data_IF_840712148240
#
_entry.id   IF_840712148240
#
_cell.length_a   1.000
_cell.length_b   1.000
_cell.length_c   1.000
_cell.angle_alpha   90.00
_cell.angle_beta   90.00
_cell.angle_gamma   90.00
#
_symmetry.space_group_name_H-M   'P 1'
#
loop_
_entity.id
_entity.type
_entity.pdbx_description
1 polymer ?
#
# COMPACT_ATOMS: atom_id res chain seq x y z
N UNK A 1 5.90 -6.36 0.62
CA UNK A 1 6.05 -5.18 2.14
C UNK A 1 6.14 -5.96 3.02
N UNK A 2 5.12 -7.05 3.09
CA UNK A 2 5.21 -8.02 4.69
C UNK A 2 7.03 -8.59 4.86
N UNK A 3 7.51 -9.41 3.56
CA UNK A 3 8.33 -9.56 4.01
C UNK A 3 9.72 -8.54 3.94
N UNK A 4 9.92 -6.82 3.59
CA UNK A 4 10.79 -6.03 3.70
C UNK A 4 10.56 -5.66 4.87
N UNK A 5 9.36 -5.63 6.10
CA UNK A 5 9.29 -5.08 6.98
C UNK A 5 8.38 -6.00 8.48
N UNK A 6 9.40 -7.67 8.27
CA UNK A 6 9.24 -8.43 9.23
C UNK A 6 8.98 -8.30 10.36
N UNK A 7 9.34 -7.22 11.34
CA UNK A 7 9.47 -6.81 12.43
C UNK A 7 7.79 -6.11 12.42
N UNK A 8 6.92 -5.59 11.88
CA UNK A 8 5.98 -4.78 11.53
C UNK A 8 4.71 -5.58 11.85
N UNK A 9 4.06 -5.61 12.83
CA UNK A 9 2.46 -6.77 12.64
C UNK A 9 1.88 -5.83 11.15
N UNK A 10 1.07 -6.66 11.10
CA UNK A 10 0.06 -6.21 9.76
C UNK A 10 -1.10 -6.14 10.19
N UNK A 11 -2.29 -5.57 10.03
CA UNK A 11 -3.41 -5.06 9.94
C UNK A 11 -3.89 -4.88 8.29
N UNK A 12 -4.87 -5.54 8.05
CA UNK A 12 -6.22 -4.73 6.95
C UNK A 12 -7.19 -4.18 7.20
N UNK A 13 -7.31 -3.00 6.79
CA UNK A 13 -8.78 -2.61 6.95
C UNK A 13 -9.47 -2.26 5.95
N UNK A 14 -9.54 -3.38 4.77
CA UNK A 14 -10.32 -3.98 3.68
C UNK A 14 -11.42 -4.80 5.06
N UNK A 15 -10.66 -5.97 6.06
CA UNK A 15 -11.14 -6.49 7.08
C UNK A 15 -12.51 -5.67 8.01
N UNK A 16 -13.48 -6.12 8.02
CA UNK A 16 -14.72 -5.35 8.64
C UNK A 16 -14.24 -4.93 10.36
N UNK A 17 -14.08 -6.22 11.02
CA UNK A 17 -14.08 -6.32 12.44
C UNK A 17 -12.59 -5.35 12.90
N UNK A 18 -11.50 -5.31 11.85
CA UNK A 18 -9.94 -4.57 12.27
C UNK A 18 -10.30 -2.82 11.88
N UNK A 19 -11.60 -2.83 10.74
CA UNK A 19 -12.48 -1.70 10.27
C UNK A 19 -13.01 -0.96 11.33
N UNK A 20 -14.17 -1.69 12.16
CA UNK A 20 -14.85 -1.36 12.82
C UNK A 20 -14.16 -0.82 14.40
N UNK A 21 -13.23 -1.74 15.00
CA UNK A 21 -12.62 -1.22 15.96
C UNK A 21 -11.66 0.20 15.50
N UNK A 22 -10.72 0.19 14.39
CA UNK A 22 -10.40 1.47 14.12
C UNK A 22 -10.99 2.39 14.37
N UNK A 23 -12.44 2.44 13.79
CA UNK A 23 -13.60 3.53 14.25
C UNK A 23 -13.91 3.67 14.78
N UNK A 24 -14.56 2.79 15.89
CA UNK A 24 -15.04 3.02 17.23
C UNK A 24 -14.05 3.51 18.18
N UNK A 25 -12.70 2.87 18.26
CA UNK A 25 -11.55 3.28 19.15
C UNK A 25 -10.09 3.58 18.73
N UNK A 26 -10.06 4.13 17.66
CA UNK A 26 -9.09 4.51 17.13
C UNK A 26 -7.52 4.93 18.18
N UNK A 27 -7.76 5.48 19.22
CA UNK A 27 -6.53 5.22 19.92
C UNK A 27 -6.33 4.21 20.89
N UNK A 28 -7.21 3.57 20.87
CA UNK A 28 -7.36 1.46 21.70
C UNK A 28 -6.63 1.18 20.21
N UNK A 29 -7.29 1.36 19.17
CA UNK A 29 -6.46 0.67 18.12
C UNK A 29 -4.73 0.75 17.55
N UNK A 30 -4.80 2.10 17.52
CA UNK A 30 -2.97 2.28 17.32
C UNK A 30 -2.56 1.86 18.64
N UNK A 31 -2.92 1.93 20.26
CA UNK A 31 -1.89 1.33 21.12
C UNK A 31 -1.84 -0.19 21.15
N UNK A 32 -2.51 -0.76 20.45
CA UNK A 32 -2.30 -2.04 20.32
C UNK A 32 -1.01 -2.50 19.13
N UNK A 33 -0.83 -1.61 18.33
CA UNK A 33 0.33 -1.42 17.61
C UNK A 33 1.37 -0.45 17.87
N UNK A 34 1.75 -0.35 18.57
CA UNK A 34 2.66 0.71 19.63
C UNK A 34 4.26 0.75 19.44
N UNK A 35 4.54 -0.40 18.76
CA UNK A 35 5.53 -1.12 18.27
C UNK A 35 5.55 -0.87 17.07
N UNK A 36 4.96 -1.00 16.57
CA UNK A 36 4.68 -0.23 14.74
C UNK A 36 3.62 -0.72 13.86
N UNK A 37 3.25 -0.64 12.93
CA UNK A 37 2.25 -1.89 12.11
C UNK A 37 2.22 -1.24 10.53
N UNK A 38 2.26 -2.03 9.47
CA UNK A 38 1.68 -1.83 8.23
C UNK A 38 0.09 -1.78 8.49
N UNK A 39 -0.33 -1.22 8.36
CA UNK A 39 -2.15 -0.73 7.82
C UNK A 39 -2.36 -0.59 6.51
N UNK A 40 -2.71 -1.58 6.20
CA UNK A 40 -3.47 -1.95 4.64
C UNK A 40 -4.96 -1.44 4.53
N UNK A 41 -4.58 -0.65 2.98
CA UNK A 41 -5.91 -0.43 2.94
C UNK A 41 -7.03 1.49 3.80
N UNK A 42 -5.15 2.11 4.33
CA UNK A 42 -6.01 2.43 5.34
C UNK A 42 -6.81 4.31 4.84
N UNK A 43 -7.21 4.51 3.89
CA UNK A 43 -8.66 5.41 2.72
C UNK A 43 -9.68 4.73 3.61
N UNK A 44 -9.58 3.65 4.38
CA UNK A 44 -11.34 3.28 4.40
C UNK A 44 -11.45 3.34 5.83
N UNK A 45 -10.71 3.82 6.79
CA UNK A 45 -10.64 4.69 7.72
C UNK A 45 -10.22 6.24 8.24
N UNK A 46 -10.42 7.13 7.20
CA UNK A 46 -10.22 8.16 6.75
C UNK A 46 -9.45 9.32 8.51
N UNK A 47 -10.15 9.18 9.25
CA UNK A 47 -10.30 9.73 10.77
C UNK A 47 -9.19 9.33 11.55
N UNK A 48 -8.39 8.10 11.03
CA UNK A 48 -7.33 7.34 11.77
C UNK A 48 -6.08 8.30 11.36
N UNK A 49 -5.88 9.06 10.34
CA UNK A 49 -4.93 9.95 10.21
C UNK A 49 -4.42 10.99 11.30
N UNK A 50 -5.86 11.25 11.74
CA UNK A 50 -5.48 12.89 12.65
C UNK A 50 -5.47 11.53 14.29
N UNK A 51 -5.67 10.67 14.62
CA UNK A 51 -4.89 9.78 15.35
C UNK A 51 -3.34 10.02 15.42
N UNK A 52 -3.43 9.44 14.13
CA UNK A 52 -1.98 8.88 13.75
C UNK A 52 -1.16 10.00 13.62
N UNK A 53 -1.29 10.96 13.40
CA UNK A 53 -0.34 11.90 13.76
C UNK A 53 -0.35 12.78 14.95
N UNK A 54 -1.25 12.51 15.85
CA UNK A 54 -1.21 12.69 17.51
C UNK A 54 0.20 11.58 17.60
N UNK A 55 -0.23 10.57 17.78
CA UNK A 55 0.58 9.63 17.75
C UNK A 55 1.94 9.17 17.98
N UNK A 56 2.37 9.78 15.83
CA UNK A 56 3.68 10.57 15.70
C UNK A 56 4.58 11.08 16.42
N UNK A 57 3.55 12.48 16.84
CA UNK A 57 4.01 13.57 17.24
C UNK A 57 4.66 13.22 18.75
N UNK A 58 3.90 12.45 19.35
CA UNK A 58 4.31 11.86 21.00
C UNK A 58 5.71 11.31 20.83
N UNK A 59 5.56 10.12 19.83
CA UNK A 59 6.65 9.39 19.66
C UNK A 59 7.43 9.17 18.27
N UNK A 60 8.10 10.35 17.73
CA UNK A 60 8.64 10.64 16.56
C UNK A 60 9.46 10.01 16.34
N UNK A 61 9.49 8.45 15.98
CA UNK A 61 10.15 7.09 15.30
C UNK A 61 9.94 7.43 13.84
N UNK A 62 10.98 7.54 13.30
CA UNK A 62 10.92 6.75 11.53
C UNK A 62 10.50 5.92 11.05
N UNK A 63 9.40 5.36 10.41
CA UNK A 63 8.73 3.89 9.56
C UNK A 63 8.00 3.54 10.52
N UNK A 64 8.18 3.57 12.07
CA UNK A 64 7.01 3.20 12.81
C UNK A 64 5.96 2.86 12.35
N UNK A 65 5.09 3.57 11.64
CA UNK A 65 3.72 2.98 11.08
C UNK A 65 3.96 3.07 9.72
N UNK A 66 3.45 1.90 8.71
CA UNK A 66 3.64 2.03 6.99
C UNK A 66 2.42 1.68 6.80
N UNK A 67 1.10 2.90 5.76
CA UNK A 67 0.10 3.20 5.43
C UNK A 67 0.27 2.40 4.03
N UNK A 68 -0.71 2.06 3.44
CA UNK A 68 -0.75 1.50 1.81
C UNK A 68 -2.69 1.76 1.68
N UNK A 69 -2.46 2.03 0.36
CA UNK A 69 -4.16 2.28 -0.32
C UNK A 69 -3.98 2.32 -1.50
N UNK A 70 -4.64 2.16 -2.51
CA UNK A 70 -4.89 1.69 -3.82
C UNK A 70 -5.68 2.99 -4.43
N UNK A 71 -6.27 3.48 -3.13
CA UNK A 71 -6.71 5.38 -3.54
C UNK A 71 -6.02 6.35 -3.25
N UNK A 72 -5.19 6.37 -4.49
CA UNK A 72 -3.92 7.67 -4.15
C UNK A 72 -4.70 8.78 -3.80
N UNK A 73 -5.51 10.06 -4.31
CA UNK A 73 -5.82 10.93 -3.90
C UNK A 73 -6.37 11.15 -3.00
N UNK A 74 -7.35 10.03 -2.12
CA UNK A 74 -7.71 10.37 -0.89
C UNK A 74 -6.70 9.88 0.43
N UNK A 75 -5.77 9.02 0.02
CA UNK A 75 -4.91 9.15 1.05
C UNK A 75 -4.02 10.09 1.18
N UNK A 76 -3.47 11.14 -0.38
CA UNK A 76 -2.73 12.12 -0.43
C UNK A 76 -3.48 13.05 -0.03
N UNK A 77 -4.84 13.72 -0.19
CA UNK A 77 -5.28 14.53 0.82
C UNK A 77 -5.11 14.59 2.66
N UNK A 78 -5.57 13.29 2.91
CA UNK A 78 -5.86 13.25 4.25
C UNK A 78 -4.01 13.78 4.66
N UNK A 79 -2.70 12.53 4.05
CA UNK A 79 -1.39 13.22 4.25
C UNK A 79 -1.10 14.73 4.48
N UNK A 80 -1.79 15.10 3.50
CA UNK A 80 -1.23 16.54 3.39
C UNK A 80 -2.03 17.30 4.38
N UNK A 81 -3.35 17.23 5.02
CA UNK A 81 -3.84 17.83 6.06
C UNK A 81 -3.47 17.20 7.53
N UNK A 82 -3.22 16.19 7.50
CA UNK A 82 -3.06 15.69 8.74
C UNK A 82 -1.43 15.18 8.95
N UNK A 83 -0.48 14.46 8.22
CA UNK A 83 0.45 14.16 8.28
C UNK A 83 1.42 14.81 7.28
N UNK A 84 1.45 16.08 6.93
CA UNK A 84 2.34 16.78 6.63
C UNK A 84 3.78 16.95 7.34
N UNK A 85 4.72 16.82 6.33
CA UNK A 85 6.33 17.05 7.19
C UNK A 85 6.65 15.68 8.20
N UNK A 86 5.61 14.73 8.48
CA UNK A 86 5.75 13.00 9.33
C UNK A 86 6.05 12.15 8.30
N UNK A 87 5.43 11.92 6.93
CA UNK A 87 5.51 10.92 6.21
C UNK A 87 6.62 11.33 4.94
N UNK A 88 6.87 10.05 4.24
CA UNK A 88 7.91 10.06 3.46
C UNK A 88 6.63 9.32 2.17
N UNK A 89 6.50 9.28 1.31
CA UNK A 89 5.55 8.95 0.39
C UNK A 89 6.53 8.38 -0.92
N UNK A 90 6.44 7.06 -0.77
CA UNK A 90 6.91 5.73 -1.98
C UNK A 90 5.35 5.63 -2.78
N UNK A 91 5.99 5.79 -4.37
CA UNK A 91 4.87 5.07 -5.40
C UNK A 91 5.64 3.73 -5.76
N UNK A 92 4.47 2.62 -5.13
CA UNK A 92 4.97 1.82 -6.28
C UNK A 92 4.08 1.87 -7.41
N UNK A 93 5.48 1.41 -8.65
CA UNK A 93 4.95 1.47 -9.90
C UNK A 93 5.27 -0.14 -10.43
N UNK A 94 4.57 -0.05 -11.33
CA UNK A 94 4.39 -1.39 -12.39
C UNK A 94 6.16 -1.48 -12.70
N UNK A 95 6.31 -2.95 -13.13
CA UNK A 95 7.57 -3.58 -13.09
C UNK A 95 8.41 -2.64 -14.10
N UNK A 96 9.48 -2.48 -14.05
CA UNK A 96 10.51 -1.53 -15.25
C UNK A 96 11.02 -2.60 -16.10
N UNK A 97 11.41 -2.51 -17.15
CA UNK A 97 11.93 -3.23 -18.35
C UNK A 97 13.27 -3.83 -17.36
N UNK A 98 14.42 -2.94 -16.83
CA UNK A 98 15.59 -3.66 -15.89
C UNK A 98 14.85 -4.80 -15.22
N UNK A 99 13.86 -4.68 -14.32
CA UNK A 99 13.12 -5.87 -13.67
C UNK A 99 12.95 -7.13 -14.43
N UNK A 100 12.46 -6.68 -15.70
CA UNK A 100 11.94 -7.92 -16.06
C UNK A 100 13.24 -8.57 -17.36
N UNK A 101 13.85 -7.83 -17.02
CA UNK A 101 14.96 -8.07 -18.55
C UNK A 101 15.36 -9.81 -18.56
N UNK A 102 15.41 -10.67 -17.03
CA UNK A 102 15.39 -12.21 -17.35
C UNK A 102 14.68 -12.59 -18.29
N UNK A 103 13.12 -11.82 -17.99
CA UNK A 103 12.14 -12.72 -18.44
C UNK A 103 11.50 -12.34 -19.87
N UNK A 104 11.95 -10.99 -19.90
CA UNK A 104 12.27 -10.53 -21.54
C UNK A 104 12.76 -11.08 -22.97
N UNK A 105 13.72 -11.60 -22.58
CA UNK A 105 14.88 -12.70 -23.59
C UNK A 105 14.22 -13.22 -24.73
N UNK A 106 14.11 -12.79 -25.85
CA UNK A 106 13.89 -13.29 -27.01
C UNK A 106 12.53 -12.61 -27.34
N UNK A 107 11.84 -11.69 -26.79
CA UNK A 107 10.67 -11.40 -26.94
C UNK A 107 10.57 -9.64 -28.00
N UNK A 108 9.87 -9.55 -28.50
CA UNK A 108 9.87 -8.24 -29.07
C UNK A 108 9.37 -7.35 -28.75
N UNK A 109 9.33 -5.84 -28.51
CA UNK A 109 8.68 -4.75 -28.20
C UNK A 109 7.26 -4.82 -28.44
N UNK A 110 6.57 -4.88 -29.21
CA UNK A 110 5.28 -5.94 -29.27
C UNK A 110 5.02 -6.41 -28.45
N UNK A 111 6.10 -7.67 -28.04
CA UNK A 111 5.05 -8.36 -26.95
C UNK A 111 5.03 -7.80 -25.53
N UNK A 112 6.37 -6.91 -25.36
CA UNK A 112 6.33 -6.03 -24.08
C UNK A 112 5.16 -4.99 -23.89
N UNK A 113 4.76 -4.87 -25.34
CA UNK A 113 3.76 -3.79 -24.74
C UNK A 113 2.47 -4.17 -24.78
N UNK A 114 2.33 -5.86 -25.33
CA UNK A 114 0.54 -6.27 -25.59
C UNK A 114 0.88 -7.52 -23.70
N UNK A 115 2.60 -7.65 -23.56
CA UNK A 115 1.85 -8.43 -22.28
C UNK A 115 2.03 -7.30 -20.96
N UNK A 116 2.38 -5.78 -21.20
CA UNK A 116 2.70 -5.22 -20.26
C UNK A 116 3.63 -5.56 -19.11
N UNK A 117 3.46 -4.47 -17.51
CA UNK A 117 4.46 -4.62 -16.74
C UNK A 117 3.65 -4.80 -15.55
N UNK A 118 2.66 -5.07 -15.41
CA UNK A 118 2.21 -5.81 -13.97
C UNK A 118 2.44 -6.88 -13.63
N UNK A 119 3.02 -6.98 -12.10
CA UNK A 119 3.31 -8.26 -11.40
C UNK A 119 3.05 -8.87 -11.89
N UNK A 120 1.75 -9.20 -11.63
CA UNK A 120 0.69 -10.82 -11.23
C UNK A 120 0.89 -11.61 -12.71
N UNK A 121 1.37 -10.99 -14.14
CA UNK A 121 1.24 -11.62 -15.24
C UNK A 121 2.22 -12.13 -15.04
N UNK A 122 3.64 -11.70 -14.77
CA UNK A 122 4.75 -12.64 -14.13
C UNK A 122 4.93 -13.88 -13.56
N UNK A 123 4.59 -13.17 -12.11
CA UNK A 123 4.31 -14.02 -10.93
C UNK A 123 3.51 -15.47 -11.06
N UNK A 124 2.54 -15.30 -11.76
CA UNK A 124 1.22 -15.99 -11.83
C UNK A 124 1.32 -17.00 -13.50
N UNK A 125 2.11 -16.41 -14.67
CA UNK A 125 1.59 -16.62 -15.85
C UNK A 125 0.82 -17.07 -16.63
N UNK A 126 0.08 -15.63 -15.73
CA UNK A 126 -1.60 -14.85 -16.75
C UNK A 126 -1.46 -14.40 -17.79
N UNK A 127 -2.50 -14.68 -18.70
CA UNK A 127 -3.20 -14.63 -20.27
C UNK A 127 -3.53 -12.52 -19.94
N UNK A 128 -2.50 -11.97 -20.80
CA UNK A 128 -2.53 -10.43 -20.71
C UNK A 128 -3.44 -9.79 -20.89
N UNK A 129 -4.09 -10.77 -21.92
CA UNK A 129 -5.82 -10.02 -23.18
C UNK A 129 -6.91 -10.66 -21.82
N UNK A 130 -6.51 -11.73 -20.81
CA UNK A 130 -7.90 -12.21 -19.82
C UNK A 130 -7.57 -11.00 -18.64
N UNK A 131 -6.26 -10.28 -18.53
CA UNK A 131 -6.14 -10.04 -16.99
C UNK A 131 -6.56 -8.55 -17.39
N UNK A 132 -6.39 -8.07 -18.58
CA UNK A 132 -6.83 -6.72 -18.76
C UNK A 132 -8.10 -6.50 -18.99
N UNK A 133 -8.79 -7.91 -19.37
CA UNK A 133 -10.15 -7.29 -19.68
C UNK A 133 -10.83 -7.20 -18.56
N UNK A 134 -10.70 -7.76 -17.17
CA UNK A 134 -11.36 -7.28 -15.40
C UNK A 134 -10.74 -6.23 -15.38
N UNK A 135 -9.66 -4.89 -16.16
CA UNK A 135 -9.67 -3.71 -15.36
C UNK A 135 -10.34 -2.54 -16.69
N UNK A 136 -10.95 -3.20 -17.47
CA UNK A 136 -11.20 -2.07 -18.74
C UNK A 136 -12.65 -2.50 -18.79
N UNK A 137 -13.67 -2.74 -17.20
CA UNK A 137 -14.81 -2.72 -17.82
C UNK A 137 -15.24 -1.74 -16.82
#
# INVERSE_FOLDING_TARGET
MRQLFADHAYVSLEDLDNRTYAKEDPRGFLKQYGQGAIIDEAQNVPDLFSYLQTEVDLNPEAGRFILTGSQQFEIMERITQSLAGRTAIARLLPLSIEELLPDLLGETINDCLYTGFYPTIYDRSLNPSETYSFYVN
#
